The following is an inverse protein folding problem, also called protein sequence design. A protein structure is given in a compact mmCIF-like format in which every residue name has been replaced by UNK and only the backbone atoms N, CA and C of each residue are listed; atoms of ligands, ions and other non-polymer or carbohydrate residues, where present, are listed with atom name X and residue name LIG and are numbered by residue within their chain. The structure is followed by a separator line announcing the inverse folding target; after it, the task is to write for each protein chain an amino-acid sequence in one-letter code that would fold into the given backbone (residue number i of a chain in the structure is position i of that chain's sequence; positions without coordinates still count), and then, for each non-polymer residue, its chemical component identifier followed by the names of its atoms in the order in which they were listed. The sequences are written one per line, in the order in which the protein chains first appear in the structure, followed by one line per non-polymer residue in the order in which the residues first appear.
data_IF_650621086252
#
_entry.id   IF_650621086252
#
_cell.length_a   1.000
_cell.length_b   1.000
_cell.length_c   1.000
_cell.angle_alpha   90.00
_cell.angle_beta   90.00
_cell.angle_gamma   90.00
#
_symmetry.space_group_name_H-M   'P 1'
#
loop_
_entity.id
_entity.type
_entity.pdbx_description
1 polymer ?
#
# COMPACT_ATOMS: atom_id res chain seq x y z
N UNK A 1 -6.63 -13.57 -15.54
CA UNK A 1 -6.22 -13.37 -13.94
C UNK A 1 -5.20 -12.52 -14.28
N UNK A 2 -4.34 -11.88 -13.12
CA UNK A 2 -3.02 -10.79 -13.27
C UNK A 2 -2.74 -11.52 -11.91
N UNK A 3 -1.00 -12.19 -11.63
CA UNK A 3 -0.42 -12.09 -10.82
C UNK A 3 0.63 -10.73 -10.68
N UNK A 4 0.81 -10.38 -9.13
CA UNK A 4 1.96 -9.35 -9.36
C UNK A 4 2.49 -9.02 -7.73
N UNK A 5 3.87 -9.57 -8.14
CA UNK A 5 4.65 -9.08 -6.82
C UNK A 5 5.08 -8.00 -6.10
N UNK A 6 4.45 -7.82 -5.15
CA UNK A 6 4.80 -6.70 -4.34
C UNK A 6 5.79 -6.50 -3.60
N UNK A 7 7.07 -6.06 -3.57
CA UNK A 7 8.26 -5.94 -2.60
C UNK A 7 7.99 -4.46 -1.67
N UNK A 8 7.49 -3.94 -0.43
CA UNK A 8 7.44 -3.12 0.22
C UNK A 8 8.76 -2.60 1.20
N UNK A 9 9.79 -1.72 1.13
CA UNK A 9 10.85 -1.54 1.92
C UNK A 9 10.35 -1.75 3.80
N UNK A 10 8.98 -1.01 3.91
CA UNK A 10 8.55 -1.16 5.53
C UNK A 10 7.20 -2.48 5.69
N UNK A 11 6.97 -2.45 6.72
CA UNK A 11 5.57 -3.41 7.10
C UNK A 11 4.50 -2.34 6.76
N UNK A 12 4.53 -1.12 7.26
CA UNK A 12 3.84 0.16 7.40
C UNK A 12 2.31 0.13 6.06
N UNK A 13 2.67 -0.50 5.04
CA UNK A 13 1.88 -0.47 4.24
C UNK A 13 1.19 -1.50 4.08
N UNK A 14 1.57 -3.00 4.34
CA UNK A 14 1.26 -4.45 4.62
C UNK A 14 -0.06 -4.22 4.54
N UNK A 15 -0.55 -3.67 5.67
CA UNK A 15 -2.13 -3.97 6.01
C UNK A 15 -3.11 -3.56 5.25
N UNK A 16 -3.08 -2.00 4.62
CA UNK A 16 -3.72 -1.41 3.63
C UNK A 16 -4.14 -2.14 2.08
N UNK A 17 -2.18 -3.37 1.92
CA UNK A 17 -1.85 -3.66 0.52
C UNK A 17 -2.86 -4.78 0.80
N UNK A 18 -3.15 -5.80 1.89
CA UNK A 18 -3.94 -6.91 2.05
C UNK A 18 -5.51 -6.59 2.09
N UNK A 19 -6.10 -5.34 2.70
CA UNK A 19 -7.35 -4.88 2.65
C UNK A 19 -7.60 -4.51 1.24
N UNK A 20 -6.81 -4.03 0.26
CA UNK A 20 -6.56 -3.71 -0.92
C UNK A 20 -6.49 -4.90 -1.58
N UNK A 21 -6.52 -6.39 -1.33
CA UNK A 21 -6.21 -7.26 -2.09
C UNK A 21 -7.64 -7.96 -2.41
N UNK A 22 -8.52 -7.69 -1.02
CA UNK A 22 -9.79 -8.15 -0.52
C UNK A 22 -11.04 -7.41 -1.66
N UNK A 23 -10.52 -6.47 -2.54
CA UNK A 23 -11.27 -5.53 -3.27
C UNK A 23 -10.84 -6.23 -4.69
N UNK A 24 -10.14 -7.09 -5.15
CA UNK A 24 -9.45 -6.90 -6.52
C UNK A 24 -10.41 -8.94 -6.64
N UNK A 25 -10.96 -8.69 -8.02
CA UNK A 25 -11.33 -9.66 -8.89
C UNK A 25 -10.44 -10.41 -10.02
N UNK A 26 -10.26 -11.55 -9.80
CA UNK A 26 -8.70 -11.29 -11.03
C UNK A 26 -7.31 -11.48 -10.90
N UNK A 27 -7.22 -10.89 -9.50
CA UNK A 27 -5.37 -10.42 -9.75
C UNK A 27 -5.73 -10.92 -7.71
N UNK A 28 -4.03 -11.45 -8.16
CA UNK A 28 -3.57 -11.81 -7.22
C UNK A 28 -1.81 -11.10 -6.60
N UNK A 29 -2.35 -11.01 -5.41
CA UNK A 29 -0.99 -10.26 -5.08
C UNK A 29 -0.08 -10.84 -4.13
N UNK A 30 0.82 -10.93 -4.51
CA UNK A 30 2.14 -11.73 -3.59
C UNK A 30 3.20 -10.77 -2.77
N UNK A 31 2.77 -10.54 -1.23
CA UNK A 31 3.08 -9.24 -0.96
C UNK A 31 4.09 -9.70 -0.29
N UNK A 32 5.48 -9.00 0.12
CA UNK A 32 6.83 -9.07 1.38
C UNK A 32 6.99 -7.83 1.86
N UNK A 33 6.93 -7.66 2.71
CA UNK A 33 7.76 -6.42 3.10
C UNK A 33 9.76 -6.49 3.80
N UNK A 34 9.99 -5.64 3.97
CA UNK A 34 11.59 -5.81 4.27
C UNK A 34 11.89 -6.44 5.52
N UNK A 35 10.65 -6.68 6.92
CA UNK A 35 10.73 -7.50 7.76
C UNK A 35 10.43 -8.97 7.53
N UNK A 36 9.93 -9.05 6.57
CA UNK A 36 9.63 -10.57 6.01
C UNK A 36 11.02 -11.65 5.63
N UNK A 37 12.24 -10.54 5.36
CA UNK A 37 13.15 -11.17 4.57
C UNK A 37 14.48 -10.97 5.02
N UNK A 38 14.46 -11.47 6.24
CA UNK A 38 15.70 -11.03 7.25
C UNK A 38 16.58 -11.77 6.77
N UNK A 39 16.20 -13.10 6.37
CA UNK A 39 17.41 -14.13 6.21
C UNK A 39 17.55 -14.48 4.34
N UNK A 40 18.66 -14.96 4.05
CA UNK A 40 18.86 -15.26 2.90
C UNK A 40 18.33 -16.06 1.67
N UNK A 41 17.46 -17.20 2.71
CA UNK A 41 16.47 -18.39 1.93
C UNK A 41 15.27 -18.05 1.57
N UNK A 42 15.05 -17.00 2.65
CA UNK A 42 13.81 -16.05 2.81
C UNK A 42 13.78 -15.12 1.28
N UNK A 43 14.95 -14.69 1.23
CA UNK A 43 14.72 -13.76 0.29
C UNK A 43 15.01 -14.92 -1.41
N UNK A 44 15.68 -15.61 -1.43
CA UNK A 44 15.38 -16.76 -2.27
C UNK A 44 14.47 -16.87 -2.84
N UNK A 45 13.59 -17.34 -1.95
CA UNK A 45 12.46 -18.02 -2.26
C UNK A 45 11.56 -17.23 -2.82
N UNK A 46 12.07 -15.93 -2.35
CA UNK A 46 10.82 -14.96 -2.36
C UNK A 46 10.98 -14.10 -3.99
N UNK A 47 12.70 -14.07 -4.23
CA UNK A 47 12.75 -13.42 -5.41
C UNK A 47 12.86 -14.90 -6.71
N UNK A 48 12.71 -16.32 -6.56
CA UNK A 48 12.14 -17.28 -7.27
C UNK A 48 10.53 -17.32 -7.47
N UNK A 49 9.74 -17.04 -6.47
CA UNK A 49 8.45 -16.62 -6.39
C UNK A 49 7.85 -15.36 -7.48
N UNK A 50 8.71 -14.39 -7.47
CA UNK A 50 8.75 -13.26 -8.01
C UNK A 50 8.61 -13.75 -9.83
N UNK A 51 9.64 -14.35 -9.78
CA UNK A 51 9.84 -14.95 -11.13
C UNK A 51 8.66 -15.60 -12.50
N UNK A 52 7.86 -16.23 -11.32
CA UNK A 52 6.20 -16.28 -11.79
C UNK A 52 5.29 -15.39 -11.83
N UNK A 53 5.44 -14.22 -11.38
CA UNK A 53 4.32 -12.83 -11.41
C UNK A 53 4.32 -12.57 -13.25
N UNK A 54 3.26 -12.00 -12.97
CA UNK A 54 3.03 -11.32 -14.44
C UNK A 54 3.87 -9.41 -14.51
N UNK A 55 3.94 -9.15 -13.67
CA UNK A 55 4.56 -7.74 -13.04
C UNK A 55 4.94 -7.69 -12.08
N UNK A 56 6.25 -7.02 -11.21
CA UNK A 56 6.79 -6.68 -10.00
C UNK A 56 6.77 -5.40 -9.79
N UNK A 57 6.35 -5.16 -8.14
CA UNK A 57 6.65 -3.55 -7.85
C UNK A 57 7.81 -4.00 -6.67
N UNK A 58 8.59 -2.95 -6.91
CA UNK A 58 9.64 -2.73 -5.79
C UNK A 58 9.20 -0.89 -4.98
N UNK A 59 8.80 -0.80 -3.49
CA UNK A 59 8.26 0.08 -2.91
C UNK A 59 9.08 0.16 -2.16
N UNK A 60 10.15 1.23 -2.30
CA UNK A 60 11.69 1.97 -1.34
C UNK A 60 11.50 2.96 -1.12
N UNK A 61 12.27 2.53 0.20
CA UNK A 61 11.87 4.23 1.13
C UNK A 61 13.50 4.61 1.69
N UNK A 62 13.84 5.40 1.28
CA UNK A 62 15.02 6.12 1.62
C UNK A 62 16.55 4.97 1.40
N UNK A 63 17.65 5.35 1.98
CA UNK A 63 18.86 4.60 1.63
C UNK A 63 18.89 3.43 2.24
N UNK A 64 18.24 2.85 3.38
CA UNK A 64 18.58 1.81 4.13
C UNK A 64 17.32 0.60 3.81
N UNK A 65 16.27 0.88 2.85
CA UNK A 65 15.75 0.00 3.01
C UNK A 65 15.65 -0.82 1.61
N UNK A 66 16.73 -1.38 1.05
CA UNK A 66 16.72 -1.78 -0.55
C UNK A 66 17.11 -3.39 0.01
N UNK A 67 16.29 -4.12 -0.81
CA UNK A 67 16.01 -5.24 -0.75
C UNK A 67 17.39 -5.75 -0.93
N UNK A 68 18.07 -6.71 -0.21
CA UNK A 68 19.69 -7.87 -0.46
C UNK A 68 19.59 -7.72 -2.20
N UNK A 69 20.91 -7.50 -2.46
CA UNK A 69 21.11 -7.51 -3.91
C UNK A 69 20.01 -7.89 -4.88
N UNK A 70 19.56 -6.38 -4.51
CA UNK A 70 18.28 -5.59 -5.65
C UNK A 70 18.64 -5.69 -7.29
N UNK A 71 20.56 -5.71 -7.21
CA UNK A 71 20.94 -5.69 -9.19
C UNK A 71 20.96 -6.79 -9.26
N UNK A 72 20.98 -7.97 -8.30
CA UNK A 72 21.15 -8.85 -8.79
C UNK A 72 19.68 -10.07 -9.00
N UNK A 73 18.75 -9.25 -8.26
CA UNK A 73 16.94 -9.25 -8.36
C UNK A 73 16.09 -8.57 -9.81
N UNK A 74 16.83 -7.70 -10.02
CA UNK A 74 17.07 -7.14 -11.66
C UNK A 74 16.88 -7.71 -12.53
N UNK A 75 18.29 -7.85 -11.96
CA UNK A 75 19.03 -9.04 -13.87
C UNK A 75 18.25 -10.34 -13.63
N UNK A 76 18.11 -10.61 -12.86
CA UNK A 76 17.56 -12.48 -12.84
C UNK A 76 15.88 -12.09 -13.17
N UNK A 77 15.17 -11.04 -12.53
CA UNK A 77 13.72 -10.81 -13.79
C UNK A 77 13.57 -10.39 -14.93
N UNK A 78 14.71 -9.29 -15.27
CA UNK A 78 15.01 -9.22 -16.45
C UNK A 78 15.34 -10.12 -17.49
N UNK A 79 16.08 -11.11 -16.68
CA UNK A 79 16.48 -12.08 -17.56
C UNK A 79 15.12 -13.37 -18.02
N UNK A 80 14.47 -13.10 -16.79
CA UNK A 80 13.26 -14.17 -17.01
C UNK A 80 12.36 -13.54 -17.74
N UNK A 81 12.12 -12.53 -18.53
CA UNK A 81 11.07 -11.60 -18.62
C UNK A 81 10.13 -11.14 -17.96
N UNK A 82 10.35 -11.00 -17.00
CA UNK A 82 9.33 -10.34 -15.97
C UNK A 82 9.64 -8.79 -15.82
N UNK A 83 8.58 -7.96 -16.23
CA UNK A 83 8.58 -6.87 -16.23
C UNK A 83 8.45 -5.99 -14.10
N UNK A 84 9.23 -4.92 -14.40
CA UNK A 84 8.86 -4.94 -13.01
C UNK A 84 8.99 -2.48 -12.99
N UNK A 85 8.47 -2.61 -11.64
CA UNK A 85 8.25 -0.93 -11.53
C UNK A 85 9.11 -0.92 -10.39
N UNK A 86 9.98 0.17 -10.23
CA UNK A 86 10.64 0.81 -8.96
C UNK A 86 10.15 1.95 -8.56
N UNK A 87 10.06 2.74 -7.67
CA UNK A 87 9.07 3.21 -7.03
C UNK A 87 9.84 3.64 -5.72
N UNK A 88 10.78 4.94 -5.69
CA UNK A 88 11.32 5.26 -4.96
C UNK A 88 10.85 6.79 -3.87
N UNK A 89 10.25 6.92 -2.58
CA UNK A 89 9.33 7.81 -1.84
C UNK A 89 11.02 8.95 -2.19
N UNK A 90 10.29 10.25 -2.71
CA UNK A 90 10.75 11.83 -2.67
C UNK A 90 11.89 11.26 -4.00
N UNK A 91 11.71 10.47 -4.68
CA UNK A 91 13.12 10.68 -6.06
C UNK A 91 12.09 10.89 -7.29
N UNK A 92 12.50 12.04 -7.56
CA UNK A 92 12.09 12.78 -9.06
C UNK A 92 13.26 11.89 -10.26
N UNK A 93 14.47 11.82 -9.42
CA UNK A 93 15.43 11.33 -10.90
C UNK A 93 14.97 10.15 -11.10
N UNK A 94 14.78 10.17 -12.62
CA UNK A 94 14.61 9.01 -13.34
C UNK A 94 15.53 7.81 -13.61
N UNK A 95 16.32 7.26 -12.45
CA UNK A 95 16.88 6.06 -12.79
C UNK A 95 15.77 5.24 -13.86
N UNK A 96 16.48 4.74 -14.62
CA UNK A 96 16.24 3.45 -15.66
C UNK A 96 16.06 2.30 -14.70
N UNK A 97 15.18 2.51 -13.90
CA UNK A 97 15.02 1.55 -12.61
C UNK A 97 14.07 0.35 -13.53
N UNK A 98 13.24 1.05 -13.56
CA UNK A 98 11.41 0.09 -14.00
C UNK A 98 12.16 -0.34 -15.64
N UNK A 99 11.62 -2.21 -16.32
CA UNK A 99 11.30 -2.32 -17.14
C UNK A 99 10.20 -1.67 -18.17
N UNK A 100 9.41 -1.15 -17.10
CA UNK A 100 8.06 -0.85 -18.20
C UNK A 100 7.95 0.75 -18.77
N UNK A 101 6.87 1.29 -19.09
CA UNK A 101 6.56 2.55 -20.10
C UNK A 101 7.38 3.77 -18.52
N UNK A 102 7.64 4.76 -18.99
CA UNK A 102 8.12 5.94 -18.20
C UNK A 102 6.44 6.68 -17.44
N UNK A 103 5.18 6.44 -17.97
CA UNK A 103 4.11 6.75 -17.86
C UNK A 103 3.51 5.81 -16.64
N UNK A 104 3.77 4.72 -16.63
CA UNK A 104 3.54 3.61 -16.00
C UNK A 104 4.24 4.01 -14.25
N UNK A 105 5.29 3.93 -14.62
CA UNK A 105 6.06 3.95 -13.62
C UNK A 105 5.67 5.12 -12.97
N UNK A 106 5.32 6.61 -13.12
CA UNK A 106 4.64 7.98 -12.72
C UNK A 106 3.49 7.29 -12.01
N UNK A 107 3.10 6.72 -12.66
CA UNK A 107 1.19 6.75 -12.47
C UNK A 107 1.63 5.89 -11.24
N UNK A 108 2.00 4.64 -11.47
CA UNK A 108 2.19 3.68 -10.07
C UNK A 108 3.25 4.40 -8.63
N UNK A 109 3.93 5.03 -9.34
CA UNK A 109 4.85 6.28 -7.68
C UNK A 109 3.74 6.86 -7.15
N UNK A 110 2.55 7.34 -8.15
CA UNK A 110 1.76 8.27 -7.32
C UNK A 110 0.87 7.82 -6.87
N UNK A 111 0.19 6.26 -7.02
CA UNK A 111 -0.72 5.39 -6.44
C UNK A 111 0.08 5.31 -5.10
N UNK A 112 1.19 4.96 -5.13
CA UNK A 112 2.05 4.56 -3.86
C UNK A 112 2.02 5.83 -2.78
N UNK A 113 2.37 6.66 -3.34
CA UNK A 113 2.98 8.42 -2.66
C UNK A 113 1.56 8.82 -2.44
N UNK A 114 0.66 8.54 -2.97
CA UNK A 114 -1.08 8.62 -2.00
C UNK A 114 -1.06 7.98 -1.24
N UNK A 115 -0.63 6.75 -1.26
CA UNK A 115 -1.17 5.90 0.11
C UNK A 115 -2.74 5.22 -0.12
N UNK A 116 -3.22 4.35 1.23
CA UNK A 116 -4.18 3.88 1.16
C UNK A 116 -4.93 2.92 -0.22
N UNK A 117 -5.98 2.46 0.47
CA UNK A 117 -6.47 1.19 0.36
C UNK A 117 -7.20 1.23 -1.17
N UNK A 118 -7.77 2.44 -1.51
CA UNK A 118 -8.33 2.86 -2.70
C UNK A 118 -7.28 2.86 -3.77
N UNK A 119 -6.12 3.61 -3.55
CA UNK A 119 -4.76 4.01 -4.67
C UNK A 119 -4.48 2.17 -4.82
N UNK A 120 -3.82 1.65 -3.98
CA UNK A 120 -3.18 1.26 -3.85
C UNK A 120 -3.94 -0.61 -4.94
N UNK A 121 -5.95 -0.19 -4.21
CA UNK A 121 -6.35 -1.56 -5.00
C UNK A 121 -6.45 -0.63 -6.86
N UNK A 122 -6.41 0.62 -7.13
CA UNK A 122 -6.16 1.15 -8.71
C UNK A 122 -4.99 1.33 -9.36
N UNK A 123 -4.20 1.12 -8.15
CA UNK A 123 -3.01 0.75 -8.65
C UNK A 123 -2.53 -0.60 -9.18
N UNK A 124 -2.98 -1.45 -9.18
CA UNK A 124 -3.14 -3.38 -8.77
C UNK A 124 -4.34 -3.45 -10.33
N UNK A 125 -5.24 -2.99 -10.31
CA UNK A 125 -5.85 -2.63 -11.52
C UNK A 125 -5.46 -2.32 -12.55
N UNK A 126 -4.63 -0.82 -12.68
CA UNK A 126 -3.82 -0.27 -13.39
C UNK A 126 -2.67 -1.54 -14.19
N UNK A 127 -1.72 -2.21 -13.26
CA UNK A 127 -1.22 -3.23 -13.25
C UNK A 127 -1.71 -4.46 -14.15
N UNK A 128 -2.73 -4.78 -13.44
CA UNK A 128 -3.56 -5.68 -14.41
C UNK A 128 -3.78 -5.53 -15.85
N UNK A 129 -4.56 -4.58 -15.66
CA UNK A 129 -5.16 -3.93 -17.31
C UNK A 129 -3.58 -3.98 -18.61
N UNK A 130 -2.30 -3.60 -17.86
CA UNK A 130 -1.34 -3.28 -18.76
C UNK A 130 -0.90 -4.97 -18.79
N UNK A 131 -0.70 -6.13 -17.92
CA UNK A 131 -0.07 -6.74 -17.75
C UNK A 131 -0.77 -8.17 -17.75
N UNK A 132 -1.95 -8.27 -17.79
CA UNK A 132 -2.84 -9.50 -17.85
C UNK A 132 -3.49 -9.66 -19.03
N UNK A 133 -4.03 -10.72 -19.24
CA UNK A 133 -5.03 -11.03 -20.02
C UNK A 133 -6.39 -10.31 -20.16
N UNK A 134 -6.75 -9.77 -19.13
CA UNK A 134 -8.32 -9.15 -18.82
C UNK A 134 -8.10 -7.52 -19.29
N UNK A 135 -9.45 -7.26 -18.47
CA UNK A 135 -9.77 -5.91 -18.73
C UNK A 135 -10.15 -5.19 -17.45
N UNK A 136 -9.53 -4.47 -16.73
CA UNK A 136 -9.78 -3.84 -15.39
C UNK A 136 -9.94 -2.31 -15.17
N UNK A 137 -11.12 -2.05 -15.10
CA UNK A 137 -11.23 -0.27 -14.67
C UNK A 137 -10.62 0.29 -13.75
N UNK A 138 -10.11 1.46 -13.83
CA UNK A 138 -9.20 1.87 -12.77
C UNK A 138 -9.25 3.57 -12.85
N UNK A 139 -9.64 4.42 -11.48
CA UNK A 139 -9.57 5.32 -11.19
C UNK A 139 -8.14 6.33 -11.31
N UNK A 140 -8.03 7.37 -11.55
CA UNK A 140 -6.80 8.08 -11.46
C UNK A 140 -6.64 7.88 -9.63
N UNK A 141 -5.19 8.30 -9.57
CA UNK A 141 -4.48 8.24 -8.37
C UNK A 141 -5.44 9.22 -7.16
N UNK A 142 -5.99 9.41 -5.96
CA UNK A 142 -6.99 10.29 -5.04
C UNK A 142 -5.91 10.92 -3.90
N UNK A 143 -5.83 11.35 -3.70
CA UNK A 143 -5.26 12.58 -2.38
C UNK A 143 -6.15 12.07 -1.15
N UNK A 144 -5.46 11.39 -0.54
CA UNK A 144 -6.15 11.13 1.32
C UNK A 144 -5.80 12.09 1.83
N UNK A 145 -6.62 12.40 2.70
CA UNK A 145 -6.52 13.87 3.61
C UNK A 145 -5.52 13.72 5.01
N UNK A 146 -4.79 14.67 4.64
CA UNK A 146 -3.10 15.03 5.60
C UNK A 146 -4.39 15.51 7.09
N UNK A 147 -5.22 15.92 7.15
CA UNK A 147 -5.62 15.96 8.40
C UNK A 147 -7.18 15.74 8.23
N UNK A 148 -7.59 14.80 9.29
CA UNK A 148 -9.22 14.54 9.49
C UNK A 148 -9.45 14.42 11.08
N UNK A 149 -11.32 13.37 11.03
CA UNK A 149 -11.69 13.16 11.96
C UNK A 149 -11.85 11.67 11.96
N UNK A 150 -11.29 10.99 12.80
CA UNK A 150 -11.59 9.80 12.72
C UNK A 150 -12.83 9.02 13.93
N UNK A 151 -13.54 7.75 13.70
CA UNK A 151 -14.19 7.33 13.94
C UNK A 151 -14.77 6.15 13.31
N UNK A 152 -14.86 4.75 14.48
CA UNK A 152 -14.59 3.20 13.08
C UNK A 152 -16.32 3.07 12.80
N UNK A 153 -17.04 4.17 13.32
CA UNK A 153 -18.38 3.71 13.27
C UNK A 153 -19.11 4.91 12.63
N UNK A 154 -18.10 5.87 11.98
CA UNK A 154 -18.86 7.27 11.63
C UNK A 154 -17.79 7.68 10.13
N UNK A 155 -17.41 6.63 9.26
CA UNK A 155 -16.72 6.66 8.20
C UNK A 155 -16.25 7.87 7.04
N UNK A 156 -15.65 8.66 7.36
CA UNK A 156 -15.62 9.83 6.36
C UNK A 156 -16.45 11.18 6.92
N UNK A 157 -16.95 10.92 8.01
CA UNK A 157 -17.57 11.91 8.73
C UNK A 157 -16.90 13.22 8.77
N UNK A 158 -17.61 14.72 8.28
CA UNK A 158 -16.89 15.41 9.15
C UNK A 158 -16.95 15.92 10.51
N UNK A 159 -15.61 16.60 11.07
CA UNK A 159 -16.02 17.06 12.83
C UNK A 159 -17.33 17.35 13.33
N UNK A 160 -17.62 18.51 12.45
CA UNK A 160 -19.27 19.38 13.00
C UNK A 160 -20.33 17.93 13.00
N UNK A 161 -19.90 17.37 12.07
CA UNK A 161 -20.81 16.06 11.96
C UNK A 161 -20.70 14.73 12.86
N UNK A 162 -19.64 14.61 13.27
CA UNK A 162 -19.38 13.69 14.23
C UNK A 162 -19.67 14.44 15.50
N UNK A 163 -19.66 15.53 15.88
CA UNK A 163 -19.45 16.18 17.50
C UNK A 163 -21.08 15.74 17.06
N UNK A 164 -22.02 16.18 16.42
CA UNK A 164 -23.40 16.40 16.68
C UNK A 164 -23.85 14.82 17.12
N UNK A 165 -23.05 13.73 16.81
CA UNK A 165 -23.50 12.21 17.48
C UNK A 165 -23.22 12.24 18.79
N UNK A 166 -22.34 13.31 19.81
CA UNK A 166 -21.87 12.83 20.67
C UNK A 166 -23.00 13.36 21.64
N UNK A 167 -23.21 13.12 23.09
CA UNK A 167 -23.81 12.88 24.48
C UNK A 167 -23.13 14.34 24.98
N UNK A 168 -24.15 15.59 24.93
CA UNK A 168 -23.00 17.04 25.77
C UNK A 168 -23.13 16.69 27.24
N UNK A 169 -23.66 15.48 27.82
CA UNK A 169 -23.61 15.63 29.09
C UNK A 169 -22.57 14.60 29.38
N UNK A 170 -21.73 13.92 28.36
CA UNK A 170 -20.67 13.20 28.51
C UNK A 170 -19.28 13.53 28.20
N UNK A 171 -18.18 13.69 28.91
CA UNK A 171 -16.84 14.12 28.88
C UNK A 171 -16.28 13.68 27.46
N UNK A 172 -15.61 14.32 26.21
CA UNK A 172 -15.40 13.75 25.42
C UNK A 172 -14.02 14.03 25.07
N UNK A 173 -13.16 13.05 24.63
CA UNK A 173 -11.50 12.58 24.65
C UNK A 173 -11.24 12.52 23.27
N UNK A 174 -10.43 13.39 23.22
CA UNK A 174 -9.80 13.21 21.75
C UNK A 174 -8.53 12.47 21.84
N UNK A 175 -8.33 11.97 20.98
CA UNK A 175 -6.95 10.82 20.76
C UNK A 175 -6.31 11.49 19.79
N UNK A 176 -5.26 11.85 19.49
CA UNK A 176 -4.41 12.09 18.60
C UNK A 176 -3.20 11.21 18.05
N UNK A 177 -3.32 10.51 16.64
CA UNK A 177 -2.83 9.46 16.14
C UNK A 177 -2.15 9.90 15.26
N UNK A 178 -1.18 9.25 14.40
CA UNK A 178 -0.48 9.71 12.91
C UNK A 178 -1.63 9.53 11.73
N UNK A 179 -1.66 10.13 10.64
CA UNK A 179 -2.31 10.17 9.78
C UNK A 179 -1.94 8.46 9.04
N UNK A 180 -0.71 8.68 9.30
CA UNK A 180 0.17 7.40 8.06
C UNK A 180 -0.78 5.84 8.57
N UNK A 181 -1.71 5.92 9.80
CA UNK A 181 -2.30 4.72 10.23
C UNK A 181 -3.35 4.78 10.10
N UNK A 182 -3.97 6.03 9.82
CA UNK A 182 -5.64 6.24 8.95
C UNK A 182 -5.31 5.51 7.60
N UNK A 183 -4.30 6.11 6.55
CA UNK A 183 -4.38 6.29 5.98
C UNK A 183 -3.92 4.65 5.46
N UNK A 184 -2.92 4.06 6.12
CA UNK A 184 -2.71 2.46 6.30
C UNK A 184 -3.29 1.46 6.30
N UNK A 185 -4.64 1.77 6.41
CA UNK A 185 -5.83 1.01 7.60
C UNK A 185 -5.29 0.22 8.63
N UNK A 186 -4.12 0.87 9.29
CA UNK A 186 -3.52 0.15 10.64
C UNK A 186 -4.58 1.12 11.87
N UNK A 187 -5.79 1.33 12.12
CA UNK A 187 -6.42 1.87 12.92
C UNK A 187 -7.28 1.21 14.30
N UNK A 188 -7.11 -0.12 13.89
CA UNK A 188 -7.36 -1.38 14.79
C UNK A 188 -7.00 -1.09 16.55
N UNK A 189 -5.64 -0.47 16.91
CA UNK A 189 -5.69 -0.01 18.13
C UNK A 189 -5.87 1.30 18.42
N UNK A 190 -6.23 2.20 17.68
CA UNK A 190 -7.47 3.45 18.00
C UNK A 190 -8.73 2.30 17.84
N UNK A 191 -9.53 2.28 17.54
CA UNK A 191 -10.29 1.65 17.64
C UNK A 191 -10.51 1.08 18.63
N UNK A 192 -9.86 -0.24 19.35
CA UNK A 192 -9.79 -0.77 20.59
C UNK A 192 -9.75 0.28 21.36
N UNK A 193 -8.80 1.41 21.67
CA UNK A 193 -9.20 2.60 22.25
C UNK A 193 -10.19 3.28 22.00
N UNK A 194 -10.79 3.60 21.37
CA UNK A 194 -12.47 4.32 21.30
C UNK A 194 -13.45 3.52 21.55
N UNK A 195 -13.22 2.25 21.52
CA UNK A 195 -14.41 1.46 22.13
C UNK A 195 -14.20 1.13 23.93
N UNK A 196 -12.92 1.28 23.89
CA UNK A 196 -12.82 1.21 25.65
C UNK A 196 -13.10 2.13 26.30
N UNK A 197 -13.31 3.38 25.66
CA UNK A 197 -13.37 4.81 25.95
C UNK A 197 -14.85 4.61 26.16
N UNK A 198 -16.09 4.57 25.26
CA UNK A 198 -16.81 4.45 25.22
C UNK A 198 -17.64 3.45 25.58
N UNK A 199 -17.12 2.38 26.39
CA UNK A 199 -17.53 1.86 27.25
C UNK A 199 -17.61 1.98 28.87
N UNK A 200 -16.79 3.07 28.95
CA UNK A 200 -16.85 3.63 30.39
C UNK A 200 -17.89 5.36 30.42
N UNK A 201 -18.82 5.39 28.99
CA UNK A 201 -19.64 5.99 28.96
C UNK A 201 -18.77 7.48 29.05
N UNK A 202 -17.72 7.69 28.04
CA UNK A 202 -16.66 8.82 27.93
C UNK A 202 -17.38 8.62 25.79
#
# INVERSE_FOLDING_TARGET
MCSIGLYTATDQPVTAIRVAAERLTGIDLLVRSGGDLEDPEAVSRFVDRLQEQDVVVFWLHGSESRLPNFESVREQLHGAGVDFVVARSGDTDGSQASTVEPGIQTRVGTYLERGGVLNLANMSRLLADEFGDGDWEYDEPVELPSTGVYHPDHPGMSVDALRETFDPTRPTVGIWFYETHWTFENTRYVDALIRALESHDV
#
